data_IF_911825395186
#
_entry.id   IF_911825395186
#
_cell.length_a   1.000
_cell.length_b   1.000
_cell.length_c   1.000
_cell.angle_alpha   90.00
_cell.angle_beta   90.00
_cell.angle_gamma   90.00
#
_symmetry.space_group_name_H-M   'P 1'
#
loop_
_entity.id
_entity.type
_entity.pdbx_description
1 polymer ?
#
# COMPACT_ATOMS: atom_id res chain seq x y z
N UNK A 1 2.10 17.19 -36.61
CA UNK A 1 1.75 17.55 -35.71
C UNK A 1 1.05 15.66 -34.91
N UNK A 2 0.86 14.50 -35.83
CA UNK A 2 0.94 13.28 -35.41
C UNK A 2 2.28 12.83 -34.62
N UNK A 3 3.48 13.68 -34.78
CA UNK A 3 4.65 12.92 -34.20
C UNK A 3 5.08 13.85 -32.71
N UNK A 4 4.57 15.05 -32.49
CA UNK A 4 4.31 15.79 -30.89
C UNK A 4 3.24 15.26 -30.27
N UNK A 5 2.35 14.70 -30.55
CA UNK A 5 1.55 13.57 -29.66
C UNK A 5 2.45 12.46 -29.08
N UNK A 6 3.22 11.82 -29.94
CA UNK A 6 3.79 10.84 -29.68
C UNK A 6 5.19 10.75 -28.72
N UNK A 7 5.76 11.94 -29.20
CA UNK A 7 6.43 12.39 -28.20
C UNK A 7 6.31 12.44 -26.68
N UNK A 8 5.36 13.42 -26.47
CA UNK A 8 4.31 13.64 -25.02
C UNK A 8 4.09 12.69 -24.32
N UNK A 9 3.67 11.53 -25.14
CA UNK A 9 3.20 10.17 -24.66
C UNK A 9 4.66 9.11 -24.09
N UNK A 10 5.58 8.95 -24.70
CA UNK A 10 7.07 8.39 -24.69
C UNK A 10 7.11 9.47 -23.49
N UNK A 11 7.64 10.58 -23.39
CA UNK A 11 8.03 11.56 -21.97
C UNK A 11 7.01 11.30 -20.99
N UNK A 12 6.12 11.02 -20.88
CA UNK A 12 5.16 10.71 -19.97
C UNK A 12 4.99 9.19 -19.29
N UNK A 13 4.98 8.14 -20.68
CA UNK A 13 5.70 7.28 -20.22
C UNK A 13 6.82 6.79 -19.36
N UNK A 14 8.38 7.40 -19.88
CA UNK A 14 9.39 7.61 -19.33
C UNK A 14 9.60 7.80 -17.77
N UNK A 15 8.28 9.09 -17.82
CA UNK A 15 8.43 9.71 -16.37
C UNK A 15 7.74 8.77 -15.13
N UNK A 16 6.96 7.53 -15.52
CA UNK A 16 6.56 7.17 -14.72
C UNK A 16 7.70 5.71 -14.17
N UNK A 17 8.81 5.45 -14.70
CA UNK A 17 9.51 4.63 -14.42
C UNK A 17 10.49 4.93 -13.12
N UNK A 18 10.12 4.53 -12.10
CA UNK A 18 10.73 4.14 -10.65
C UNK A 18 12.39 3.97 -10.79
N UNK A 19 13.11 4.73 -10.53
CA UNK A 19 14.42 4.22 -10.62
C UNK A 19 14.74 3.31 -9.09
N UNK A 20 15.65 2.41 -9.58
CA UNK A 20 15.83 1.15 -8.57
C UNK A 20 15.78 1.50 -7.16
N UNK A 21 15.91 2.94 -6.74
CA UNK A 21 16.22 3.46 -5.49
C UNK A 21 15.02 4.00 -4.80
N UNK A 22 14.14 4.46 -5.85
CA UNK A 22 12.80 5.42 -5.65
C UNK A 22 11.61 3.83 -5.14
N UNK A 23 12.01 2.76 -5.99
CA UNK A 23 10.97 1.86 -5.72
C UNK A 23 11.49 1.00 -4.31
N UNK A 24 13.00 1.07 -3.91
CA UNK A 24 13.26 0.65 -2.84
C UNK A 24 13.06 1.04 -1.47
N UNK A 25 13.05 2.73 -1.92
CA UNK A 25 12.45 3.81 -0.98
C UNK A 25 10.46 3.52 -0.75
N UNK A 26 9.98 3.53 -1.94
CA UNK A 26 8.60 3.44 -2.24
C UNK A 26 8.53 1.87 -1.14
N UNK A 27 8.74 1.06 -1.57
CA UNK A 27 8.39 -0.57 -0.71
C UNK A 27 8.79 -0.50 0.40
N UNK A 28 9.94 0.27 1.35
CA UNK A 28 10.21 0.55 2.57
C UNK A 28 8.92 1.31 3.14
N UNK A 29 9.16 2.55 3.02
CA UNK A 29 7.97 3.68 3.12
C UNK A 29 5.99 2.66 2.96
N UNK A 30 6.27 1.63 2.04
CA UNK A 30 4.79 0.95 2.31
C UNK A 30 4.99 0.11 2.97
N UNK A 31 6.04 -0.41 4.06
CA UNK A 31 6.28 -1.58 5.11
C UNK A 31 5.73 -0.92 6.50
N UNK A 32 7.09 0.68 6.11
CA UNK A 32 6.40 0.92 7.53
C UNK A 32 5.07 1.77 7.85
N UNK A 33 4.52 2.16 6.77
CA UNK A 33 3.42 2.69 7.18
C UNK A 33 2.35 1.02 7.58
N UNK A 34 2.25 0.20 7.10
CA UNK A 34 1.65 -1.07 7.20
C UNK A 34 1.99 -1.43 8.32
N UNK A 35 3.24 -1.64 9.20
CA UNK A 35 3.83 -1.71 10.44
C UNK A 35 2.78 -0.77 11.51
N UNK A 36 3.12 0.43 11.40
CA UNK A 36 2.51 1.58 11.95
C UNK A 36 0.95 1.56 12.11
N UNK A 37 0.10 0.73 10.93
CA UNK A 37 -1.36 0.83 10.79
C UNK A 37 -1.64 -0.62 11.90
N UNK A 38 -0.55 -1.34 12.04
CA UNK A 38 -1.23 -2.36 13.03
C UNK A 38 -0.73 -2.10 14.46
N UNK A 39 0.12 -0.87 14.83
CA UNK A 39 0.11 -0.62 15.76
C UNK A 39 -1.01 0.28 16.46
N UNK A 40 -1.83 1.10 15.61
CA UNK A 40 -2.75 2.10 15.45
C UNK A 40 -3.47 0.87 15.92
N UNK A 41 -4.49 0.09 15.06
CA UNK A 41 -5.06 -1.45 15.37
C UNK A 41 -5.05 -1.91 17.12
N UNK A 42 -3.99 -2.17 17.18
CA UNK A 42 -3.85 -2.54 18.46
C UNK A 42 -4.10 -1.47 19.73
N UNK A 43 -3.26 -0.07 19.43
CA UNK A 43 -4.03 0.94 20.69
C UNK A 43 -5.82 0.92 20.55
N UNK A 44 -5.94 1.16 19.39
CA UNK A 44 -7.66 1.45 19.50
C UNK A 44 -8.44 0.23 19.77
N UNK A 45 -7.71 -1.18 19.34
CA UNK A 45 -8.46 -2.39 20.25
C UNK A 45 -8.28 -2.27 21.60
N UNK A 46 -7.42 -1.85 22.34
CA UNK A 46 -7.19 -2.10 23.74
C UNK A 46 -7.69 -0.92 24.60
N UNK A 47 -7.84 0.16 23.54
CA UNK A 47 -8.70 1.50 23.99
C UNK A 47 -10.10 1.02 24.66
N UNK A 48 -10.82 0.26 23.46
CA UNK A 48 -12.38 -0.25 23.46
C UNK A 48 -12.61 -0.70 24.49
N UNK A 49 -11.67 -2.07 24.48
CA UNK A 49 -11.80 -3.11 25.58
C UNK A 49 -11.58 -2.69 26.70
N UNK A 50 -11.02 -1.69 27.25
CA UNK A 50 -10.52 -1.54 28.43
C UNK A 50 -12.13 -0.70 29.00
N UNK A 51 -12.14 0.59 27.63
CA UNK A 51 -13.27 1.76 28.49
C UNK A 51 -14.73 1.20 28.09
N UNK A 52 -14.86 0.48 27.60
CA UNK A 52 -16.24 -0.22 27.23
C UNK A 52 -16.52 -1.93 27.90
N UNK A 53 -17.94 -2.17 27.68
CA UNK A 53 -18.13 -3.57 28.67
C UNK A 53 -18.63 -4.45 27.12
N UNK A 54 -18.03 -4.27 25.56
CA UNK A 54 -18.32 -4.75 24.84
C UNK A 54 -16.71 -5.66 24.38
N UNK A 55 -17.87 -6.61 23.52
CA UNK A 55 -17.15 -8.26 23.54
C UNK A 55 -15.58 -7.90 22.28
N UNK A 56 -15.25 -8.77 22.18
CA UNK A 56 -14.20 -8.76 21.14
C UNK A 56 -14.62 -7.78 19.67
N UNK A 57 -15.49 -8.25 19.38
CA UNK A 57 -15.85 -7.80 17.99
C UNK A 57 -16.44 -6.96 17.63
N UNK A 58 -17.05 -6.10 18.18
CA UNK A 58 -17.29 -4.52 18.66
C UNK A 58 -16.14 -3.81 18.51
N UNK A 59 -15.24 -4.23 19.65
CA UNK A 59 -13.91 -3.54 19.60
C UNK A 59 -12.98 -4.08 18.52
N UNK A 60 -13.04 -4.81 17.68
CA UNK A 60 -12.43 -5.24 16.81
C UNK A 60 -12.40 -4.26 15.47
N UNK A 61 -13.73 -4.69 15.35
CA UNK A 61 -14.39 -3.92 14.01
C UNK A 61 -13.80 -2.04 13.68
N UNK A 62 -14.20 -1.32 14.63
CA UNK A 62 -13.98 0.29 14.77
C UNK A 62 -12.27 0.13 14.29
N UNK A 63 -11.68 -0.59 15.57
CA UNK A 63 -9.84 -0.44 15.44
C UNK A 63 -9.46 -1.16 13.76
N UNK A 64 -10.02 -1.84 12.97
CA UNK A 64 -9.76 -2.52 11.96
C UNK A 64 -10.02 -1.08 10.85
N UNK A 65 -11.54 -0.76 11.31
CA UNK A 65 -11.85 0.16 10.19
C UNK A 65 -10.71 1.64 10.24
N UNK A 66 -10.32 1.91 11.61
CA UNK A 66 -9.36 2.70 11.73
C UNK A 66 -7.67 2.63 10.98
N UNK A 67 -7.24 1.18 10.99
CA UNK A 67 -6.35 0.90 10.84
C UNK A 67 -6.67 1.01 9.38
N UNK A 68 -7.15 0.63 8.96
CA UNK A 68 -7.21 0.45 6.85
C UNK A 68 -7.50 2.10 6.84
N UNK A 69 -7.98 2.76 7.23
CA UNK A 69 -8.09 4.33 6.57
C UNK A 69 -6.96 4.56 6.73
N UNK A 70 -5.79 5.07 7.66
CA UNK A 70 -4.68 5.08 8.48
C UNK A 70 -3.73 4.46 7.31
N UNK A 71 -3.42 3.43 7.14
CA UNK A 71 -3.22 2.68 6.15
C UNK A 71 -2.94 3.49 5.38
N UNK A 72 -3.64 3.29 4.29
CA UNK A 72 -4.46 3.68 3.52
C UNK A 72 -4.32 4.94 2.53
N UNK A 73 -4.67 5.93 3.89
CA UNK A 73 -4.35 7.46 3.79
C UNK A 73 -2.57 7.67 3.27
N UNK A 74 -1.60 7.04 4.29
CA UNK A 74 -0.60 7.25 4.43
C UNK A 74 0.04 7.01 2.92
N UNK A 75 -0.71 5.43 2.82
CA UNK A 75 -0.15 5.35 1.57
C UNK A 75 -0.03 5.61 0.23
N UNK A 76 -1.19 6.13 0.39
CA UNK A 76 -1.74 7.03 -0.83
C UNK A 76 -0.96 7.88 -1.08
N UNK A 77 -0.90 9.25 0.23
CA UNK A 77 -0.20 10.16 -0.13
C UNK A 77 1.30 10.54 -0.16
N UNK A 78 1.97 9.55 0.66
CA UNK A 78 3.12 9.52 1.03
C UNK A 78 4.70 8.34 0.29
N UNK A 79 3.87 7.23 0.06
CA UNK A 79 4.40 6.13 -0.66
C UNK A 79 3.90 6.02 -2.15
N UNK A 80 2.71 6.38 -2.49
CA UNK A 80 2.58 6.33 -3.87
C UNK A 80 2.13 7.67 -4.60
N UNK A 81 2.21 8.90 -4.07
CA UNK A 81 2.04 10.36 -3.89
C UNK A 81 0.69 10.58 -5.08
N UNK A 82 0.11 9.33 -4.78
CA UNK A 82 -1.66 8.77 -5.63
C UNK A 82 -2.70 10.42 -5.55
N UNK A 83 -2.91 10.55 -6.61
CA UNK A 83 -4.41 11.51 -7.12
C UNK A 83 -5.50 10.60 -7.30
N UNK A 84 -5.05 9.50 -7.45
CA UNK A 84 -6.51 8.53 -7.31
C UNK A 84 -7.50 8.60 -6.62
N UNK A 85 -8.84 8.57 -6.99
CA UNK A 85 -10.00 8.10 -6.40
C UNK A 85 -10.73 7.31 -5.23
N UNK A 86 -10.40 7.84 -4.00
CA UNK A 86 -10.65 7.25 -2.54
C UNK A 86 -11.40 5.82 -2.97
N UNK A 87 -12.55 6.48 -2.75
CA UNK A 87 -13.61 5.02 -3.21
C UNK A 87 -13.15 4.45 -4.06
N UNK A 88 -12.79 4.36 -5.35
CA UNK A 88 -12.61 3.34 -6.16
C UNK A 88 -11.30 2.41 -5.83
N UNK A 89 -10.32 3.22 -5.21
CA UNK A 89 -9.19 2.82 -5.06
C UNK A 89 -9.14 2.08 -3.43
N UNK A 90 -9.82 2.42 -2.63
CA UNK A 90 -10.53 1.73 -1.80
C UNK A 90 -11.41 0.31 -1.99
N UNK A 91 -12.05 0.36 -3.06
CA UNK A 91 -12.43 -1.27 -3.45
C UNK A 91 -11.62 -2.15 -4.29
N UNK A 92 -10.93 -1.75 -4.72
CA UNK A 92 -9.99 -2.40 -5.37
C UNK A 92 -9.08 -2.99 -4.03
N UNK A 93 -8.56 -2.54 -2.74
CA UNK A 93 -8.17 -2.66 -1.90
C UNK A 93 -9.04 -4.00 -1.29
N UNK A 94 -10.02 -3.52 -0.74
CA UNK A 94 -11.18 -4.66 -0.02
C UNK A 94 -11.37 -5.73 -1.32
N UNK A 95 -11.71 -5.63 -2.39
CA UNK A 95 -11.59 -7.07 -3.58
C UNK A 95 -10.38 -7.73 -3.08
N UNK A 96 -8.77 -7.32 -3.02
CA UNK A 96 -7.89 -7.75 -2.86
C UNK A 96 -8.13 -8.75 -1.44
N UNK A 97 -8.55 -8.23 -0.47
CA UNK A 97 -8.59 -9.29 0.52
C UNK A 97 -10.05 -10.31 0.98
N UNK A 98 -11.05 -9.66 -0.33
CA UNK A 98 -11.84 -10.83 -0.49
C UNK A 98 -11.53 -12.32 -1.28
N UNK A 99 -10.22 -12.04 -1.84
CA UNK A 99 -9.58 -13.05 -2.30
C UNK A 99 -8.37 -14.04 -1.35
N UNK A 100 -7.63 -12.68 -1.10
CA UNK A 100 -6.20 -12.90 0.09
C UNK A 100 -6.89 -13.93 1.32
N UNK A 101 -7.98 -13.18 1.84
CA UNK A 101 -8.05 -13.73 3.69
C UNK A 101 -8.83 -15.10 3.34
N UNK A 102 -9.64 -15.67 1.93
CA UNK A 102 -9.74 -16.89 2.12
C UNK A 102 -8.93 -18.13 2.01
N UNK A 103 -8.02 -17.41 0.80
CA UNK A 103 -7.00 -18.33 0.33
C UNK A 103 -5.89 -18.39 1.42
N UNK A 104 -5.50 -17.27 2.13
CA UNK A 104 -4.52 -17.18 3.15
C UNK A 104 -5.17 -18.34 4.18
N UNK A 105 -6.14 -18.17 4.56
CA UNK A 105 -6.46 -19.25 5.43
C UNK A 105 -6.57 -20.35 5.45
N UNK A 106 -7.00 -20.59 4.36
CA UNK A 106 -7.13 -22.14 3.48
C UNK A 106 -5.27 -22.52 3.55
N UNK A 107 -4.47 -21.88 3.50
CA UNK A 107 -3.08 -22.52 3.05
C UNK A 107 -2.89 -22.47 4.43
N UNK A 108 -2.86 -21.48 5.39
CA UNK A 108 -2.58 -21.59 6.33
C UNK A 108 -2.79 -23.06 7.48
N UNK A 109 -4.10 -22.79 7.53
CA UNK A 109 -4.73 -24.50 8.01
C UNK A 109 -3.96 -25.50 7.40
N UNK A 110 -3.86 -25.35 6.09
CA UNK A 110 -3.51 -27.00 5.54
C UNK A 110 -1.46 -27.12 6.14
N UNK A 111 -1.38 -26.15 6.19
CA UNK A 111 0.53 -25.85 6.63
C UNK A 111 0.56 -26.11 8.23
N UNK A 112 -0.71 -25.66 8.99
CA UNK A 112 -0.83 -26.39 10.56
C UNK A 112 -0.88 -27.73 10.18
N UNK A 113 -2.31 -28.86 9.62
CA UNK A 113 -2.25 -29.48 9.82
C UNK A 113 -0.96 -30.70 9.18
N UNK A 114 -0.25 -30.20 8.20
CA UNK A 114 1.26 -31.03 8.25
C UNK A 114 2.26 -30.79 8.79
N UNK A 115 1.85 -30.27 10.05
CA UNK A 115 2.68 -30.03 11.71
C UNK A 115 3.72 -28.97 11.92
N UNK A 116 3.34 -27.64 11.06
CA UNK A 116 4.35 -26.76 10.64
C UNK A 116 3.92 -25.82 11.83
N UNK A 117 4.75 -24.82 12.49
CA UNK A 117 4.73 -24.59 13.81
C UNK A 117 3.53 -22.83 13.32
N UNK A 118 2.44 -22.92 14.21
CA UNK A 118 1.42 -21.93 14.03
C UNK A 118 2.47 -20.29 13.60
N UNK A 119 3.04 -19.58 14.70
CA UNK A 119 3.59 -18.48 14.92
C UNK A 119 4.47 -18.76 13.36
N UNK A 120 4.96 -19.73 13.00
CA UNK A 120 5.72 -19.41 11.66
C UNK A 120 5.00 -19.18 10.49
N UNK A 121 3.92 -20.44 10.40
CA UNK A 121 2.40 -19.99 9.41
C UNK A 121 2.24 -18.41 9.38
N UNK A 122 2.24 -18.07 10.73
CA UNK A 122 1.44 -16.38 10.83
C UNK A 122 2.25 -15.47 10.10
N UNK A 123 4.14 -16.10 10.91
CA UNK A 123 4.81 -14.54 9.76
C UNK A 123 4.67 -15.17 8.25
N UNK A 124 5.16 -16.14 7.64
CA UNK A 124 5.15 -16.62 6.25
C UNK A 124 3.90 -15.73 5.52
N UNK A 125 2.79 -15.60 6.30
CA UNK A 125 1.40 -15.52 5.64
C UNK A 125 1.74 -14.17 6.06
N UNK A 126 2.11 -13.42 7.12
CA UNK A 126 2.34 -11.74 6.97
C UNK A 126 3.27 -11.48 5.99
N UNK A 127 4.24 -12.06 5.99
CA UNK A 127 5.06 -11.88 4.53
C UNK A 127 4.79 -11.79 3.46
N UNK A 128 4.31 -12.74 3.23
CA UNK A 128 3.59 -12.95 1.55
C UNK A 128 2.20 -11.89 1.59
N UNK A 129 1.49 -11.23 2.16
CA UNK A 129 0.06 -10.57 2.37
C UNK A 129 0.78 -9.38 2.23
N UNK A 130 2.26 -8.78 2.75
CA UNK A 130 2.47 -7.44 2.72
C UNK A 130 3.33 -7.57 1.22
N UNK A 131 3.85 -8.21 0.94
CA UNK A 131 4.43 -8.13 -0.51
C UNK A 131 3.55 -7.95 -2.34
N UNK A 132 2.51 -9.28 -1.70
CA UNK A 132 1.41 -9.54 -2.69
C UNK A 132 0.19 -8.23 -2.62
N UNK A 133 0.21 -7.71 -1.23
CA UNK A 133 -0.39 -6.30 -0.67
C UNK A 133 0.42 -5.06 -1.98
N UNK A 134 1.87 -5.12 -1.33
CA UNK A 134 2.41 -4.14 -2.11
C UNK A 134 2.43 -4.19 -3.95
N UNK A 135 2.61 -4.89 -4.24
CA UNK A 135 2.50 -5.36 -5.74
C UNK A 135 1.07 -5.11 -6.02
N UNK A 136 -0.02 -5.81 -5.44
CA UNK A 136 -1.42 -5.21 -6.25
C UNK A 136 -1.94 -3.84 -5.82
N UNK A 137 -1.66 -3.12 -5.06
CA UNK A 137 -1.54 -1.73 -4.31
C UNK A 137 -0.97 -0.68 -5.43
N UNK A 138 0.40 -1.36 -5.87
CA UNK A 138 1.32 -0.76 -6.93
C UNK A 138 0.85 -0.68 -8.43
N UNK A 139 0.25 -2.02 -8.88
CA UNK A 139 0.13 -2.54 -10.10
C UNK A 139 -1.32 -2.46 -10.37
N UNK A 140 -2.05 -2.71 -9.82
CA UNK A 140 -3.43 -2.15 -10.00
C UNK A 140 -4.06 -1.11 -8.95
N UNK A 141 -4.01 -0.82 -7.87
CA UNK A 141 -4.92 0.14 -7.09
C UNK A 141 -4.48 1.52 -7.72
N UNK A 142 -3.00 1.99 -8.10
CA UNK A 142 -2.60 2.91 -8.50
C UNK A 142 -1.84 2.99 -9.71
N UNK A 143 -2.02 1.69 -10.40
CA UNK A 143 -1.43 1.92 -12.23
C UNK A 143 -1.90 3.27 -12.52
N UNK A 144 -0.60 4.08 -13.51
CA UNK A 144 -0.65 4.77 -14.29
C UNK A 144 -0.93 6.44 -13.32
N UNK A 145 -0.90 5.86 -11.95
CA UNK A 145 -1.06 7.09 -11.03
C UNK A 145 -0.37 7.34 -9.47
N UNK A 146 0.66 6.85 -10.16
CA UNK A 146 1.91 7.17 -9.40
C UNK A 146 2.62 8.47 -9.38
N UNK A 147 2.98 8.93 -8.13
CA UNK A 147 3.30 10.39 -8.33
C UNK A 147 2.56 11.60 -8.97
N UNK A 148 1.23 11.48 -9.06
CA UNK A 148 0.57 12.24 -9.48
C UNK A 148 -0.23 13.31 -8.43
N UNK A 149 -0.18 13.31 -7.37
CA UNK A 149 -0.39 14.08 -6.61
C UNK A 149 0.31 15.48 -6.44
N UNK A 150 -0.17 16.28 -5.32
CA UNK A 150 0.93 17.54 -5.40
C UNK A 150 2.42 17.46 -5.00
N UNK A 151 2.46 16.24 -4.10
CA UNK A 151 3.74 15.91 -3.79
C UNK A 151 4.41 15.25 -4.41
N UNK A 152 4.04 14.19 -5.48
CA UNK A 152 5.00 13.99 -6.56
C UNK A 152 5.06 14.45 -7.68
N UNK A 153 4.16 15.65 -7.96
CA UNK A 153 4.63 16.36 -8.96
C UNK A 153 5.56 17.56 -8.46
N UNK A 154 5.90 17.66 -7.50
CA UNK A 154 7.00 18.97 -7.01
C UNK A 154 8.13 18.15 -7.72
N UNK A 155 8.24 17.02 -6.46
CA UNK A 155 9.28 15.59 -6.61
C UNK A 155 10.09 15.89 -8.19
N UNK A 156 9.15 15.31 -9.07
CA UNK A 156 9.52 15.50 -10.26
C UNK A 156 9.82 16.48 -10.69
N UNK A 157 9.30 17.51 -10.61
CA UNK A 157 10.13 19.37 -11.01
C UNK A 157 11.53 19.04 -10.60
N UNK A 158 11.37 19.11 -9.15
CA UNK A 158 13.15 19.61 -8.61
C UNK A 158 13.82 18.68 -9.06
N UNK A 159 13.45 17.14 -9.80
CA UNK A 159 14.16 16.27 -10.81
C UNK A 159 14.76 16.77 -11.43
N UNK A 160 13.79 17.37 -12.55
CA UNK A 160 14.37 17.47 -13.78
C UNK A 160 15.21 19.01 -13.80
N UNK A 161 14.58 19.98 -13.10
CA UNK A 161 15.78 20.87 -12.80
C UNK A 161 16.93 20.56 -12.34
N UNK A 162 17.23 19.22 -11.25
CA UNK A 162 18.28 18.94 -11.13
C UNK A 162 18.98 18.80 -12.19
N UNK A 163 18.63 17.63 -13.30
CA UNK A 163 18.93 16.78 -14.36
C UNK A 163 19.34 17.51 -15.18
N UNK A 164 18.47 19.02 -15.97
CA UNK A 164 18.66 20.18 -16.44
C UNK A 164 20.36 21.11 -16.16
N UNK A 165 20.44 21.04 -15.02
CA UNK A 165 21.75 21.45 -14.41
C UNK A 165 22.73 20.94 -14.24
N UNK A 166 22.95 19.61 -14.50
CA UNK A 166 24.07 18.80 -14.46
C UNK A 166 24.35 18.53 -15.64
N UNK A 167 23.67 18.76 -16.59
CA UNK A 167 23.93 18.93 -18.45
C UNK A 167 24.70 20.37 -19.24
N UNK A 168 24.77 21.23 -17.91
CA UNK A 168 25.42 22.51 -18.31
C UNK A 168 26.79 22.67 -17.84
#
# INVERSE_FOLDING_TARGET
MLYETNMGWMGFMEQQRLTKKQNAVQALKFFLFSVSAGVIQTLVFTALEQLTPWTYWPCYLPALVVSVLYNFTLNREFTFKSAANVPVAMLKVAGYYLVFTPLSTWWGQALADIGWHEYLVLFLTMVVNLITEYLFTRFVVYRNQINTNARGQKENEQLREQAEAETL
#
